data_IF_300527144079
#
_entry.id   IF_300527144079
#
_cell.length_a   1.000
_cell.length_b   1.000
_cell.length_c   1.000
_cell.angle_alpha   90.00
_cell.angle_beta   90.00
_cell.angle_gamma   90.00
#
_symmetry.space_group_name_H-M   'P 1'
#
loop_
_entity.id
_entity.type
_entity.pdbx_description
1 polymer ?
#
# COMPACT_ATOMS: atom_id res chain seq x y z
N UNK A 1 -70.34 -14.76 -0.43
CA UNK A 1 -70.05 -15.40 -0.02
C UNK A 1 -68.48 -15.63 -0.28
N UNK A 2 -67.77 -15.30 0.56
CA UNK A 2 -66.04 -15.79 -0.06
C UNK A 2 -65.66 -16.83 1.38
N UNK A 3 -64.61 -17.21 1.04
CA UNK A 3 -63.41 -17.21 1.84
C UNK A 3 -62.08 -17.35 1.02
N UNK A 4 -60.96 -16.85 1.39
CA UNK A 4 -60.22 -16.92 2.99
C UNK A 4 -59.49 -15.32 3.44
N UNK A 5 -59.44 -14.14 3.97
CA UNK A 5 -58.50 -13.65 4.61
C UNK A 5 -57.53 -14.43 5.45
N UNK A 6 -56.41 -13.90 5.67
CA UNK A 6 -55.88 -13.72 7.08
C UNK A 6 -54.07 -12.91 6.96
N UNK A 7 -54.09 -11.89 6.53
CA UNK A 7 -53.88 -10.95 8.09
C UNK A 7 -52.21 -10.41 8.22
N UNK A 8 -52.02 -9.12 8.17
CA UNK A 8 -51.79 -8.28 9.57
C UNK A 8 -50.59 -8.57 9.94
N UNK A 9 -49.45 -7.43 10.43
CA UNK A 9 -50.00 -6.01 10.72
C UNK A 9 -48.37 -5.14 10.48
N UNK A 10 -48.97 -3.97 10.02
CA UNK A 10 -48.09 -2.60 9.79
C UNK A 10 -47.68 -2.43 11.56
N UNK A 11 -46.72 -1.78 12.19
CA UNK A 11 -46.33 -0.62 13.10
C UNK A 11 -45.44 0.11 12.58
N UNK A 12 -46.06 1.37 12.61
CA UNK A 12 -45.50 3.15 12.26
C UNK A 12 -44.77 3.05 13.31
N UNK A 13 -43.82 4.48 13.12
CA UNK A 13 -43.33 5.69 13.24
C UNK A 13 -42.09 6.34 12.53
N UNK A 14 -42.86 7.33 11.86
CA UNK A 14 -43.08 8.46 12.20
C UNK A 14 -41.63 9.55 12.81
N UNK A 15 -40.93 10.35 12.36
CA UNK A 15 -41.57 11.12 11.21
C UNK A 15 -40.85 11.99 10.24
N UNK A 16 -41.49 12.33 9.35
CA UNK A 16 -40.89 13.05 8.01
C UNK A 16 -40.74 14.55 8.52
N UNK A 17 -39.35 15.32 8.80
CA UNK A 17 -39.46 16.97 8.77
C UNK A 17 -38.93 17.36 7.28
N UNK A 18 -39.76 18.08 6.30
CA UNK A 18 -39.23 18.57 5.06
C UNK A 18 -38.93 20.07 5.34
N UNK A 19 -37.32 20.26 5.24
CA UNK A 19 -37.00 21.48 4.84
C UNK A 19 -35.52 21.36 4.73
N UNK A 20 -35.34 21.03 3.82
CA UNK A 20 -33.44 21.45 2.98
C UNK A 20 -33.64 22.33 2.37
N UNK A 21 -32.82 23.90 2.02
CA UNK A 21 -32.27 24.60 0.86
C UNK A 21 -31.56 23.45 -0.03
N UNK A 22 -32.04 23.76 -1.20
CA UNK A 22 -31.01 23.72 -2.28
C UNK A 22 -29.54 24.21 -2.27
N UNK A 23 -28.39 23.44 -1.57
CA UNK A 23 -27.20 23.79 -1.43
C UNK A 23 -26.28 23.71 -2.50
N UNK A 24 -26.42 24.82 -3.24
CA UNK A 24 -25.19 24.85 -4.44
C UNK A 24 -23.60 24.19 -3.94
N UNK A 25 -23.36 23.12 -4.57
CA UNK A 25 -21.72 22.93 -4.80
C UNK A 25 -20.88 24.24 -5.37
N UNK A 26 -20.34 24.61 -4.33
CA UNK A 26 -19.88 26.30 -4.36
C UNK A 26 -18.41 25.62 -4.31
N UNK A 27 -17.53 25.68 -5.31
CA UNK A 27 -15.85 25.91 -5.76
C UNK A 27 -15.04 25.66 -4.77
N UNK A 28 -14.24 24.07 -4.83
CA UNK A 28 -12.98 24.49 -4.29
C UNK A 28 -12.31 25.92 -4.08
N UNK A 29 -12.28 26.73 -3.36
CA UNK A 29 -11.27 27.60 -3.17
C UNK A 29 -9.65 27.05 -2.88
N UNK A 30 -8.69 27.47 -3.31
CA UNK A 30 -7.33 27.59 -3.04
C UNK A 30 -6.99 28.19 -1.71
N UNK A 31 -6.71 27.66 -0.42
CA UNK A 31 -6.52 28.39 0.83
C UNK A 31 -4.84 28.06 0.67
N UNK A 32 -4.39 29.47 0.17
CA UNK A 32 -2.92 30.25 -0.03
C UNK A 32 -2.58 30.35 1.43
N UNK A 33 -1.64 29.08 1.96
CA UNK A 33 -0.89 29.16 3.23
C UNK A 33 0.28 29.80 2.92
N UNK A 34 0.28 31.24 3.22
CA UNK A 34 1.45 32.18 3.08
C UNK A 34 2.64 31.45 4.24
N UNK A 35 3.65 30.58 3.60
CA UNK A 35 4.99 30.68 4.33
C UNK A 35 5.01 31.33 5.35
N UNK A 36 5.20 31.83 6.23
CA UNK A 36 6.07 32.39 7.01
C UNK A 36 7.44 31.80 7.27
N UNK A 37 8.69 32.41 6.85
CA UNK A 37 9.71 32.17 7.20
C UNK A 37 10.39 32.47 8.39
N UNK A 38 10.72 31.07 9.11
CA UNK A 38 11.23 31.26 10.55
C UNK A 38 13.20 31.32 10.57
N UNK A 39 14.10 31.85 11.28
CA UNK A 39 15.21 31.84 10.97
C UNK A 39 16.21 30.66 10.51
N UNK A 40 16.73 30.45 9.91
CA UNK A 40 17.83 30.20 9.94
C UNK A 40 19.03 29.45 11.12
N UNK A 41 18.62 28.24 11.50
CA UNK A 41 20.04 27.59 12.83
C UNK A 41 21.57 27.60 11.87
N UNK A 42 22.19 28.61 12.14
CA UNK A 42 23.50 28.42 11.47
C UNK A 42 24.61 27.41 12.38
N UNK A 43 24.81 26.48 12.24
CA UNK A 43 25.79 25.59 12.46
C UNK A 43 26.73 26.00 11.97
N UNK A 44 28.02 26.49 13.16
CA UNK A 44 29.40 26.91 12.57
C UNK A 44 30.15 25.85 13.22
N UNK A 45 30.84 25.07 12.38
CA UNK A 45 31.64 24.31 12.17
C UNK A 45 32.67 24.23 11.45
N UNK A 46 34.47 24.73 12.17
CA UNK A 46 35.47 25.05 11.34
C UNK A 46 35.70 24.08 10.75
N UNK A 47 37.01 24.07 9.96
CA UNK A 47 37.31 22.88 8.74
C UNK A 47 38.73 21.90 9.21
N UNK A 48 38.70 21.06 8.99
CA UNK A 48 40.03 20.40 9.73
C UNK A 48 40.64 19.56 8.08
N UNK A 49 41.81 19.47 8.30
CA UNK A 49 42.45 19.15 6.97
C UNK A 49 42.62 17.98 6.37
N UNK A 50 42.95 18.03 4.87
CA UNK A 50 43.26 16.93 4.19
C UNK A 50 44.39 16.21 4.13
N UNK A 51 44.95 14.74 4.57
CA UNK A 51 45.98 14.24 4.58
C UNK A 51 45.72 12.58 3.31
N UNK A 52 45.84 12.60 2.27
CA UNK A 52 46.40 11.62 1.81
C UNK A 52 47.63 10.75 2.23
N UNK A 53 46.78 8.74 2.49
CA UNK A 53 47.91 8.06 2.55
C UNK A 53 47.57 6.72 2.16
N UNK A 54 48.24 6.36 1.46
CA UNK A 54 47.86 5.21 0.60
C UNK A 54 48.49 3.92 1.98
N UNK A 55 48.07 2.78 1.09
CA UNK A 55 48.92 1.20 0.96
C UNK A 55 48.73 0.09 2.11
N UNK A 56 48.03 -0.63 1.37
CA UNK A 56 48.39 -2.13 1.74
C UNK A 56 46.94 -3.36 2.81
N UNK A 57 46.12 -3.91 2.44
CA UNK A 57 46.08 -5.19 2.51
C UNK A 57 46.82 -5.79 3.32
N UNK A 58 46.31 -7.10 4.14
CA UNK A 58 47.03 -7.74 4.92
C UNK A 58 45.62 -9.02 5.20
N UNK A 59 45.69 -10.00 4.71
CA UNK A 59 44.36 -11.09 5.59
C UNK A 59 44.98 -11.54 6.73
N UNK A 60 44.06 -11.86 7.66
CA UNK A 60 43.58 -13.10 8.24
C UNK A 60 45.05 -13.06 9.95
N UNK A 61 43.57 -13.35 10.83
CA UNK A 61 43.74 -14.22 11.81
C UNK A 61 42.50 -14.86 12.29
N UNK A 62 41.80 -16.11 12.75
CA UNK A 62 41.14 -16.37 13.58
C UNK A 62 41.67 -16.67 14.97
N UNK A 63 40.64 -16.33 15.86
CA UNK A 63 41.19 -16.80 16.94
C UNK A 63 39.84 -16.50 17.97
N UNK A 64 39.44 -17.55 18.54
CA UNK A 64 38.42 -18.36 19.41
C UNK A 64 38.72 -17.56 20.48
N UNK A 65 37.48 -17.18 21.33
CA UNK A 65 37.49 -16.55 22.40
C UNK A 65 36.33 -16.82 22.94
N UNK A 66 35.83 -17.97 23.64
CA UNK A 66 35.08 -18.16 24.97
C UNK A 66 35.16 -17.04 25.84
N UNK A 67 33.99 -15.82 25.91
CA UNK A 67 34.06 -15.60 27.78
C UNK A 67 32.56 -15.23 28.19
N UNK A 68 31.99 -16.26 28.98
CA UNK A 68 30.39 -16.12 29.83
C UNK A 68 30.05 -14.80 30.47
N UNK A 69 29.07 -14.37 30.29
CA UNK A 69 27.91 -13.79 31.33
C UNK A 69 27.57 -11.88 31.24
N UNK A 70 26.97 -11.17 30.53
CA UNK A 70 25.97 -10.46 31.72
C UNK A 70 24.35 -11.13 30.52
N UNK A 71 23.90 -11.00 32.23
CA UNK A 71 22.52 -11.42 31.57
C UNK A 71 21.37 -9.92 31.23
N UNK A 72 19.82 -10.38 30.57
CA UNK A 72 19.38 -9.84 30.39
C UNK A 72 18.95 -9.09 29.53
N UNK A 73 18.08 -9.09 28.34
CA UNK A 73 16.78 -8.77 27.77
C UNK A 73 15.72 -9.53 27.08
N UNK A 74 15.19 -10.24 27.62
CA UNK A 74 14.47 -11.48 27.20
C UNK A 74 12.79 -10.79 26.43
N UNK A 75 13.48 -10.87 24.89
CA UNK A 75 12.55 -10.91 23.80
C UNK A 75 11.89 -12.23 23.95
N UNK A 76 10.05 -12.50 24.71
CA UNK A 76 9.82 -13.59 23.94
C UNK A 76 8.75 -13.54 23.01
N UNK A 77 9.68 -13.75 21.89
CA UNK A 77 8.92 -14.31 20.21
C UNK A 77 9.48 -15.18 19.39
N UNK A 78 9.80 -16.36 19.85
CA UNK A 78 10.57 -17.22 19.34
C UNK A 78 9.76 -18.60 19.73
N UNK A 79 9.01 -19.01 19.13
CA UNK A 79 8.58 -20.37 18.68
C UNK A 79 9.50 -21.36 18.49
N UNK A 80 10.03 -22.65 18.85
CA UNK A 80 11.03 -23.76 18.65
C UNK A 80 10.98 -23.61 17.11
N UNK A 81 12.23 -23.49 16.41
CA UNK A 81 12.62 -23.49 14.98
C UNK A 81 11.77 -24.80 14.61
N UNK A 82 10.99 -24.26 13.16
CA UNK A 82 10.41 -25.98 12.57
C UNK A 82 11.91 -27.13 12.42
N UNK A 83 11.57 -28.34 12.37
CA UNK A 83 12.84 -29.19 11.55
C UNK A 83 12.75 -29.00 9.96
N UNK A 84 13.74 -29.37 10.25
CA UNK A 84 13.89 -29.55 8.06
C UNK A 84 12.65 -29.94 7.23
N UNK A 85 12.36 -31.20 7.71
CA UNK A 85 11.24 -31.47 6.81
C UNK A 85 10.17 -31.24 7.08
N UNK A 86 9.78 -30.51 8.07
CA UNK A 86 8.18 -29.40 8.21
C UNK A 86 8.40 -28.18 7.80
N UNK A 87 9.46 -27.81 6.88
CA UNK A 87 10.21 -26.34 6.21
C UNK A 87 9.94 -26.54 4.70
N UNK A 88 10.08 -28.02 4.37
CA UNK A 88 9.99 -28.71 3.46
C UNK A 88 9.56 -28.55 2.59
N UNK A 89 7.77 -29.37 3.61
CA UNK A 89 6.57 -29.58 3.36
C UNK A 89 5.74 -28.37 3.34
N UNK A 90 6.30 -27.56 4.47
CA UNK A 90 5.21 -25.95 4.08
C UNK A 90 5.58 -25.30 2.55
N UNK A 91 7.21 -25.80 2.22
CA UNK A 91 7.35 -25.19 1.30
C UNK A 91 7.10 -25.44 0.22
N UNK A 92 6.91 -26.87 -0.11
CA UNK A 92 6.02 -27.75 -1.53
C UNK A 92 4.59 -27.47 -1.59
N UNK A 93 3.58 -27.44 -0.50
CA UNK A 93 2.38 -26.83 0.00
C UNK A 93 2.19 -25.08 -0.72
N UNK A 94 2.97 -24.56 -0.24
CA UNK A 94 2.99 -23.22 -0.45
C UNK A 94 3.05 -22.88 -2.06
N UNK A 95 4.04 -23.89 -2.53
CA UNK A 95 4.10 -24.18 -4.37
C UNK A 95 2.96 -24.42 -4.91
N UNK A 96 2.15 -25.09 -4.32
CA UNK A 96 0.88 -25.61 -5.06
C UNK A 96 -0.45 -24.46 -4.72
N UNK A 97 -0.36 -23.75 -3.80
CA UNK A 97 -1.37 -22.90 -3.30
C UNK A 97 -0.67 -21.66 -4.16
N UNK A 98 0.32 -20.96 -4.42
CA UNK A 98 0.54 -19.46 -4.50
C UNK A 98 1.41 -19.55 -6.44
N UNK A 99 0.59 -19.82 -7.21
CA UNK A 99 0.76 -20.63 -8.55
C UNK A 99 0.62 -19.40 -9.41
N UNK A 100 1.04 -19.44 -10.52
CA UNK A 100 1.25 -17.85 -11.66
C UNK A 100 -0.30 -18.03 -12.04
N UNK A 101 -1.28 -19.20 -11.93
CA UNK A 101 -2.33 -19.11 -12.28
C UNK A 101 -3.19 -18.25 -11.06
N UNK A 102 -2.87 -18.56 -9.91
CA UNK A 102 -3.65 -17.98 -8.82
C UNK A 102 -3.43 -16.45 -9.37
N UNK A 103 -1.81 -15.99 -9.34
CA UNK A 103 -1.31 -14.63 -9.48
C UNK A 103 -2.24 -13.72 -10.36
N UNK A 104 -2.12 -14.64 -11.70
CA UNK A 104 -2.74 -14.22 -12.73
C UNK A 104 -4.55 -13.86 -12.57
N UNK A 105 -5.06 -14.85 -12.04
CA UNK A 105 -6.54 -14.95 -11.69
C UNK A 105 -6.64 -13.55 -10.63
N UNK A 106 -6.02 -13.48 -9.81
CA UNK A 106 -6.02 -12.24 -8.91
C UNK A 106 -5.61 -10.81 -9.36
N UNK A 107 -4.94 -11.02 -10.51
CA UNK A 107 -4.67 -9.16 -11.22
C UNK A 107 -6.21 -9.17 -12.02
N UNK A 108 -6.45 -10.13 -13.06
CA UNK A 108 -7.71 -10.00 -13.53
C UNK A 108 -9.14 -9.76 -12.78
N UNK A 109 -9.24 -10.36 -11.70
CA UNK A 109 -10.28 -10.28 -10.89
C UNK A 109 -10.21 -8.55 -10.40
N UNK A 110 -8.93 -8.25 -10.24
CA UNK A 110 -8.54 -6.90 -8.95
C UNK A 110 -8.73 -5.72 -10.47
N UNK A 111 -8.62 -6.10 -11.16
CA UNK A 111 -8.55 -4.86 -12.27
C UNK A 111 -9.24 -5.45 -13.22
N UNK A 112 -10.83 -6.23 -12.81
CA UNK A 112 -12.13 -6.34 -13.89
C UNK A 112 -12.73 -5.53 -14.36
N UNK A 113 -13.18 -4.39 -13.91
CA UNK A 113 -13.90 -3.25 -14.03
C UNK A 113 -12.94 -2.28 -14.85
N UNK A 114 -11.89 -2.23 -15.30
CA UNK A 114 -11.08 -1.31 -16.62
C UNK A 114 -11.40 -2.87 -17.46
N UNK A 115 -11.62 -2.36 -18.70
CA UNK A 115 -12.11 -2.76 -19.79
C UNK A 115 -11.46 -2.18 -20.95
N UNK A 116 -10.39 -1.47 -20.86
CA UNK A 116 -9.69 -0.54 -21.88
C UNK A 116 -8.27 -0.13 -21.70
N UNK A 117 -7.42 -0.23 -22.45
CA UNK A 117 -5.69 -0.21 -22.14
C UNK A 117 -5.95 1.51 -21.88
N UNK A 118 -7.04 2.41 -21.94
CA UNK A 118 -6.83 4.07 -21.82
C UNK A 118 -7.06 3.82 -20.18
N UNK A 119 -7.89 3.05 -19.86
CA UNK A 119 -8.64 2.80 -18.28
C UNK A 119 -6.93 2.87 -17.36
N UNK A 120 -6.38 1.92 -17.74
CA UNK A 120 -5.11 1.19 -17.33
C UNK A 120 -3.97 2.26 -17.01
N UNK A 121 -4.14 3.57 -18.01
CA UNK A 121 -3.31 4.29 -18.10
C UNK A 121 -3.43 5.61 -17.26
N UNK A 122 -5.17 5.74 -17.16
CA UNK A 122 -5.60 7.11 -16.59
C UNK A 122 -7.13 6.86 -16.19
N UNK A 123 -7.33 5.93 -15.09
CA UNK A 123 -8.47 5.67 -14.40
C UNK A 123 -9.35 6.41 -13.83
N UNK A 124 -10.46 6.24 -14.84
CA UNK A 124 -11.58 7.54 -14.05
C UNK A 124 -11.94 7.28 -12.72
N UNK A 125 -12.43 8.60 -12.09
CA UNK A 125 -12.76 8.54 -10.47
C UNK A 125 -13.60 7.43 -10.30
N UNK A 126 -15.05 7.16 -10.87
CA UNK A 126 -15.27 6.08 -10.87
C UNK A 126 -15.20 4.37 -10.68
N UNK A 127 -13.66 4.42 -11.66
CA UNK A 127 -13.36 3.49 -11.59
C UNK A 127 -12.35 3.10 -10.49
N UNK A 128 -11.57 4.51 -10.27
CA UNK A 128 -10.82 4.00 -8.84
C UNK A 128 -11.42 3.80 -7.57
N UNK A 129 -12.62 4.45 -7.82
CA UNK A 129 -13.49 3.74 -6.76
C UNK A 129 -13.97 2.39 -6.22
N UNK A 130 -13.92 1.56 -7.09
CA UNK A 130 -14.36 0.48 -7.22
C UNK A 130 -12.97 -0.46 -6.14
N UNK A 131 -11.90 0.24 -5.93
CA UNK A 131 -10.59 0.19 -5.51
C UNK A 131 -10.88 0.08 -3.20
N UNK A 132 -11.11 1.43 -3.56
CA UNK A 132 -10.60 2.20 -2.07
C UNK A 132 -12.30 2.45 -1.22
N UNK A 133 -13.60 2.22 -2.24
CA UNK A 133 -14.49 1.74 -1.24
C UNK A 133 -15.16 0.35 -0.79
N UNK A 134 -15.58 0.22 0.22
CA UNK A 134 -16.07 -1.30 0.81
C UNK A 134 -17.19 -1.71 -0.26
N UNK A 135 -17.14 -3.08 -0.39
CA UNK A 135 -18.07 -3.59 -1.20
C UNK A 135 -17.95 -5.30 -0.72
N UNK A 136 -19.16 -5.70 0.14
CA UNK A 136 -19.41 -6.50 0.80
C UNK A 136 -18.94 -8.37 -0.60
N UNK A 137 -19.71 -7.77 -1.91
CA UNK A 137 -19.49 -9.03 -2.54
C UNK A 137 -18.21 -9.18 -2.96
N UNK A 138 -17.39 -8.11 -2.97
CA UNK A 138 -15.86 -7.42 -3.69
C UNK A 138 -15.17 -8.65 -2.52
N UNK A 139 -15.54 -8.35 -0.98
CA UNK A 139 -14.71 -9.12 0.14
C UNK A 139 -15.30 -10.53 0.13
N UNK A 140 -16.35 -10.96 0.20
CA UNK A 140 -16.70 -12.24 -0.16
C UNK A 140 -15.92 -13.21 -1.21
N UNK A 141 -15.82 -12.39 -2.37
CA UNK A 141 -14.79 -12.84 -3.75
C UNK A 141 -13.57 -12.88 -3.14
N UNK A 142 -13.22 -12.39 -2.21
CA UNK A 142 -11.70 -11.92 -1.64
C UNK A 142 -11.29 -12.96 -0.99
N UNK A 143 -12.56 -13.25 0.09
CA UNK A 143 -11.96 -14.65 1.10
C UNK A 143 -12.78 -15.98 0.35
N UNK A 144 -13.30 -15.93 -0.39
CA UNK A 144 -13.48 -17.38 -1.44
C UNK A 144 -12.69 -17.59 -2.24
N UNK A 145 -11.84 -16.86 -3.28
CA UNK A 145 -10.84 -17.19 -3.92
C UNK A 145 -9.58 -17.21 -3.27
N UNK A 146 -9.00 -15.84 -2.36
CA UNK A 146 -7.81 -16.22 -2.09
C UNK A 146 -7.28 -16.03 -0.59
N UNK A 147 -7.84 -16.02 0.04
CA UNK A 147 -8.30 -16.22 1.52
C UNK A 147 -7.20 -17.80 1.64
N UNK A 148 -7.61 -18.59 1.05
CA UNK A 148 -6.98 -20.33 0.97
C UNK A 148 -5.10 -20.12 0.81
N UNK A 149 -5.02 -18.86 0.07
CA UNK A 149 -3.47 -19.23 0.05
C UNK A 149 -2.28 -18.33 0.79
N UNK A 150 -3.61 -16.88 1.31
CA UNK A 150 -2.99 -16.31 2.88
C UNK A 150 -2.67 -16.84 4.05
N UNK A 151 -3.84 -17.95 4.42
CA UNK A 151 -3.82 -18.82 5.34
C UNK A 151 -2.79 -19.98 5.40
N UNK A 152 -2.15 -20.36 3.87
CA UNK A 152 -1.19 -21.23 3.78
C UNK A 152 -0.23 -20.21 3.95
N UNK A 153 0.29 -19.28 3.72
CA UNK A 153 1.23 -18.12 4.07
C UNK A 153 1.30 -18.21 5.33
N UNK A 154 0.28 -17.63 6.30
CA UNK A 154 0.46 -17.49 7.86
C UNK A 154 0.55 -18.79 8.72
N UNK A 155 -0.02 -20.01 8.40
CA UNK A 155 0.55 -21.47 8.73
C UNK A 155 1.84 -21.80 8.20
N UNK A 156 2.22 -21.72 7.38
CA UNK A 156 4.00 -21.70 6.89
C UNK A 156 4.53 -21.20 7.70
N UNK A 157 4.42 -19.56 7.89
CA UNK A 157 5.04 -18.48 8.14
C UNK A 157 6.28 -17.98 7.47
N UNK A 158 5.94 -18.01 6.62
CA UNK A 158 6.53 -17.57 5.05
C UNK A 158 6.83 -15.86 5.27
N UNK A 159 7.91 -16.21 4.87
CA UNK A 159 8.87 -14.86 4.63
C UNK A 159 9.04 -14.43 3.73
N UNK A 160 9.26 -13.00 2.69
CA UNK A 160 9.25 -12.39 1.84
C UNK A 160 10.65 -13.33 0.85
N UNK A 161 11.58 -13.73 1.20
CA UNK A 161 12.03 -14.42 0.99
C UNK A 161 11.80 -15.76 0.41
N UNK A 162 10.90 -16.81 1.43
CA UNK A 162 10.24 -17.69 0.57
C UNK A 162 9.27 -17.74 -0.45
N UNK A 163 8.23 -16.04 -0.27
CA UNK A 163 7.51 -16.35 -1.07
C UNK A 163 8.32 -15.57 -2.53
N UNK A 164 9.33 -14.76 -2.93
CA UNK A 164 10.38 -14.83 -3.73
C UNK A 164 11.12 -15.65 -4.17
N UNK A 165 11.29 -16.74 -3.67
CA UNK A 165 12.26 -17.90 -3.74
C UNK A 165 11.27 -19.03 -4.68
N UNK A 166 9.86 -19.21 -4.13
CA UNK A 166 8.93 -19.77 -4.76
C UNK A 166 8.42 -19.41 -5.89
N UNK A 167 7.72 -18.45 -5.89
CA UNK A 167 7.14 -17.55 -7.53
C UNK A 167 8.27 -16.92 -8.21
N UNK A 168 9.20 -16.96 -8.24
CA UNK A 168 10.47 -16.25 -8.86
C UNK A 168 9.51 -14.93 -9.49
N UNK A 169 9.13 -14.07 -9.38
CA UNK A 169 8.72 -13.00 -10.18
C UNK A 169 9.60 -13.05 -11.47
N UNK A 170 9.71 -12.91 -12.70
CA UNK A 170 10.38 -12.18 -13.57
C UNK A 170 9.72 -11.31 -14.65
N UNK A 171 8.39 -10.78 -14.37
CA UNK A 171 7.70 -9.91 -14.64
C UNK A 171 7.00 -8.38 -14.45
N UNK A 172 7.40 -7.85 -14.15
CA UNK A 172 6.42 -6.61 -13.22
C UNK A 172 5.08 -6.80 -13.31
N UNK A 173 4.36 -7.49 -13.67
CA UNK A 173 2.59 -7.87 -13.57
C UNK A 173 2.78 -9.14 -12.27
N UNK A 174 3.82 -9.75 -13.34
CA UNK A 174 3.87 -10.64 -11.55
C UNK A 174 4.26 -10.32 -9.88
N UNK A 175 5.37 -9.55 -9.90
CA UNK A 175 5.92 -8.23 -8.81
C UNK A 175 4.31 -7.51 -8.35
N UNK A 176 3.58 -6.88 -9.24
CA UNK A 176 2.09 -6.45 -8.79
C UNK A 176 1.20 -7.45 -8.27
N UNK A 177 1.35 -8.77 -9.08
CA UNK A 177 0.34 -9.46 -8.34
C UNK A 177 0.69 -9.85 -7.00
N UNK A 178 1.94 -9.85 -6.54
CA UNK A 178 2.39 -10.10 -5.33
C UNK A 178 2.06 -9.28 -4.29
N UNK A 179 1.86 -8.13 -4.87
CA UNK A 179 2.47 -6.58 -4.02
C UNK A 179 0.32 -6.54 -3.51
N UNK A 180 -0.48 -7.06 -4.80
CA UNK A 180 -1.77 -7.30 -4.36
C UNK A 180 -2.42 -8.24 -3.65
N UNK A 181 -1.73 -9.23 -3.69
CA UNK A 181 -1.58 -10.86 -2.87
C UNK A 181 -1.77 -10.46 -1.19
N UNK A 182 -0.18 -9.64 -1.06
CA UNK A 182 -0.55 -9.76 0.03
C UNK A 182 -0.53 -7.90 0.96
N UNK A 183 -0.90 -7.10 -0.09
CA UNK A 183 -1.49 -6.00 0.75
C UNK A 183 -3.20 -5.56 0.51
N UNK A 184 -3.04 -5.67 -0.10
CA UNK A 184 -4.36 -5.27 -0.75
C UNK A 184 -5.49 -6.56 -0.66
N UNK A 185 -5.55 -7.62 -1.28
CA UNK A 185 -6.45 -8.82 -0.71
C UNK A 185 -6.84 -9.14 1.07
N UNK A 186 -5.61 -9.22 1.84
CA UNK A 186 -5.81 -9.40 3.37
C UNK A 186 -6.98 -8.23 3.92
N UNK A 187 -6.69 -6.85 3.34
CA UNK A 187 -7.67 -5.80 3.82
C UNK A 187 -9.20 -6.07 3.44
N UNK A 188 -9.57 -7.33 2.61
CA UNK A 188 -10.92 -7.54 2.11
C UNK A 188 -10.72 -8.88 2.51
N UNK A 189 -9.78 -9.48 3.12
CA UNK A 189 -10.33 -10.47 3.59
C UNK A 189 -10.04 -10.65 5.41
N UNK A 190 -9.74 -9.62 6.09
CA UNK A 190 -9.67 -9.55 7.29
C UNK A 190 -9.95 -8.15 7.98
N UNK A 191 -11.05 -8.08 7.64
CA UNK A 191 -11.97 -6.52 8.58
C UNK A 191 -12.34 -6.91 9.99
N UNK A 192 -12.70 -5.66 10.57
CA UNK A 192 -12.96 -5.48 11.49
C UNK A 192 -11.82 -6.04 12.88
N UNK A 193 -12.07 -7.02 13.87
CA UNK A 193 -11.41 -7.65 14.63
C UNK A 193 -10.31 -8.53 14.49
N UNK A 194 -10.42 -9.15 12.51
CA UNK A 194 -8.87 -9.98 12.31
C UNK A 194 -8.10 -8.65 11.94
N UNK A 195 -8.52 -7.29 11.49
CA UNK A 195 -7.60 -6.85 11.09
C UNK A 195 -6.21 -6.49 11.68
N UNK A 196 -5.70 -6.58 12.66
CA UNK A 196 -4.64 -6.93 13.05
C UNK A 196 -3.74 -8.33 12.34
N UNK A 197 -3.99 -9.13 11.69
CA UNK A 197 -3.28 -10.15 11.46
C UNK A 197 -2.57 -9.21 9.65
N UNK A 198 -3.60 -8.32 9.13
CA UNK A 198 -2.98 -7.85 8.33
C UNK A 198 -1.99 -6.83 8.77
N UNK A 199 -2.01 -5.96 9.83
CA UNK A 199 -1.13 -5.17 9.85
C UNK A 199 0.09 -5.97 10.68
N UNK A 200 0.30 -7.03 11.54
CA UNK A 200 1.39 -7.99 12.14
C UNK A 200 1.87 -8.92 11.02
N UNK A 201 1.16 -9.13 10.22
CA UNK A 201 1.64 -10.33 9.39
C UNK A 201 1.79 -10.41 8.29
N UNK A 202 0.96 -9.43 7.39
CA UNK A 202 0.82 -9.24 5.65
C UNK A 202 2.01 -8.15 5.83
N UNK A 203 1.44 -6.67 6.61
CA UNK A 203 2.07 -5.41 6.09
C UNK A 203 3.75 -5.74 5.93
N UNK A 204 4.44 -6.13 6.81
CA UNK A 204 5.82 -6.42 6.75
C UNK A 204 6.34 -7.00 5.54
N UNK A 205 5.76 -8.21 5.40
CA UNK A 205 5.83 -8.95 4.08
C UNK A 205 5.50 -8.18 2.83
N UNK A 206 4.59 -7.60 2.34
CA UNK A 206 3.97 -6.74 1.45
C UNK A 206 5.22 -5.64 1.28
N UNK A 207 5.88 -4.51 2.37
CA UNK A 207 6.24 -4.03 2.54
C UNK A 207 8.27 -4.39 1.75
N UNK A 208 8.59 -5.53 1.96
CA UNK A 208 9.85 -6.13 1.48
C UNK A 208 9.34 -6.75 0.09
N UNK A 209 8.40 -7.26 -0.25
CA UNK A 209 8.10 -7.24 -1.66
C UNK A 209 7.74 -6.31 -2.56
N UNK A 210 7.17 -5.32 -2.01
CA UNK A 210 7.63 -3.85 -2.91
C UNK A 210 8.58 -3.19 -2.84
N UNK A 211 9.45 -3.45 -2.15
CA UNK A 211 10.92 -2.83 -2.39
C UNK A 211 11.83 -3.73 -3.02
N UNK A 212 11.63 -4.97 -3.23
CA UNK A 212 12.11 -5.90 -4.15
C UNK A 212 11.04 -6.05 -5.74
N UNK A 213 10.47 -5.40 -5.40
CA UNK A 213 9.86 -5.01 -7.16
C UNK A 213 9.99 -3.72 -7.31
N UNK A 214 10.29 -2.82 -6.78
CA UNK A 214 10.86 -1.53 -7.11
C UNK A 214 12.50 -1.28 -7.40
N UNK A 215 12.98 -2.33 -6.90
CA UNK A 215 15.08 -2.84 -7.22
C UNK A 215 14.89 -3.82 -8.60
N UNK A 216 13.85 -4.45 -8.59
CA UNK A 216 13.78 -5.21 -9.91
C UNK A 216 13.09 -4.39 -11.07
N UNK A 217 13.17 -2.69 -11.07
CA UNK A 217 12.61 -1.82 -11.58
C UNK A 217 11.43 -2.48 -12.56
N UNK A 218 10.47 -3.08 -11.29
CA UNK A 218 9.07 -3.36 -11.85
C UNK A 218 8.23 -2.18 -12.11
N UNK A 219 8.01 -0.35 -11.08
CA UNK A 219 7.86 0.14 -11.20
C UNK A 219 7.58 1.20 -12.49
N UNK A 220 8.90 0.53 -13.24
CA UNK A 220 10.05 1.78 -14.27
C UNK A 220 9.62 1.06 -15.79
N UNK A 221 9.30 -0.24 -15.80
CA UNK A 221 9.49 -1.11 -16.98
C UNK A 221 7.97 -0.41 -17.83
N UNK A 222 8.35 -0.46 -19.18
CA UNK A 222 7.36 0.13 -20.35
C UNK A 222 5.77 -0.56 -19.64
N UNK A 223 5.27 -1.98 -19.44
CA UNK A 223 4.01 -2.29 -19.00
C UNK A 223 3.72 -1.92 -17.72
N UNK A 224 4.30 -0.57 -16.84
CA UNK A 224 3.48 -0.16 -15.95
C UNK A 224 3.84 1.17 -15.54
N UNK A 225 5.44 1.76 -15.93
CA UNK A 225 5.58 3.08 -15.78
C UNK A 225 4.75 4.10 -15.99
N UNK A 226 3.93 4.19 -17.25
CA UNK A 226 3.09 5.22 -17.44
C UNK A 226 1.56 4.37 -17.05
N UNK A 227 1.24 3.64 -16.35
CA UNK A 227 -0.08 3.21 -16.25
C UNK A 227 -0.64 3.52 -15.03
N UNK A 228 -1.07 4.48 -13.96
CA UNK A 228 -1.40 4.68 -13.16
C UNK A 228 -1.90 3.45 -11.97
N UNK A 229 -3.08 2.98 -12.77
CA UNK A 229 -3.23 1.67 -12.20
C UNK A 229 -2.95 0.74 -12.06
N UNK A 230 -1.25 0.40 -12.38
CA UNK A 230 -0.64 -0.30 -12.27
C UNK A 230 0.58 0.05 -11.24
N UNK A 231 1.26 1.09 -11.37
CA UNK A 231 2.07 1.56 -10.72
C UNK A 231 1.84 2.17 -9.37
N UNK A 232 0.32 2.32 -8.86
CA UNK A 232 0.97 3.19 -7.66
C UNK A 232 0.67 2.22 -6.80
N UNK A 233 0.16 1.03 -6.95
CA UNK A 233 0.44 -0.15 -5.89
C UNK A 233 1.15 -1.38 -5.35
N UNK A 234 2.72 -0.38 -6.15
CA UNK A 234 3.84 -0.84 -5.52
C UNK A 234 4.42 0.36 -4.20
N UNK A 235 3.28 1.34 -4.17
CA UNK A 235 3.79 1.88 -3.22
C UNK A 235 3.14 2.52 -1.80
N UNK A 236 1.69 1.95 -2.01
CA UNK A 236 1.10 1.71 -0.98
C UNK A 236 1.72 0.48 0.11
N UNK A 237 2.20 -0.62 -0.08
CA UNK A 237 2.70 -1.01 1.50
C UNK A 237 3.67 -0.07 2.21
N UNK A 238 4.69 0.54 1.30
CA UNK A 238 5.43 1.78 1.96
C UNK A 238 4.50 2.67 2.91
N UNK A 239 3.13 3.28 2.41
CA UNK A 239 2.24 4.02 3.12
C UNK A 239 1.92 3.27 4.47
N UNK A 240 1.27 2.04 4.01
CA UNK A 240 0.68 1.44 4.87
C UNK A 240 1.68 0.88 6.63
N UNK A 241 2.92 1.33 6.10
CA UNK A 241 3.81 1.30 7.24
C UNK A 241 3.46 1.86 8.42
N UNK A 242 3.92 1.69 9.68
CA UNK A 242 4.04 2.91 10.99
C UNK A 242 5.49 3.39 10.79
N UNK A 243 6.27 3.83 9.83
CA UNK A 243 7.52 3.84 9.97
C UNK A 243 7.77 4.96 9.00
N UNK A 244 8.66 6.20 9.59
CA UNK A 244 8.85 7.68 8.55
C UNK A 244 9.97 7.48 7.48
N UNK A 245 10.30 6.91 7.70
CA UNK A 245 11.25 6.92 6.67
C UNK A 245 10.60 5.90 5.31
N UNK A 246 10.11 5.23 5.52
CA UNK A 246 9.39 4.84 4.16
C UNK A 246 7.96 5.44 3.90
N UNK A 247 7.50 6.55 4.49
CA UNK A 247 6.89 7.51 4.17
C UNK A 247 7.80 8.65 3.43
N UNK A 248 8.74 9.11 3.78
CA UNK A 248 9.71 9.17 3.36
C UNK A 248 10.12 9.18 1.63
N UNK A 249 10.31 7.61 1.70
CA UNK A 249 11.02 7.11 0.24
C UNK A 249 9.92 6.91 -0.59
N UNK A 250 7.85 6.50 0.20
CA UNK A 250 6.55 6.86 -0.90
C UNK A 250 6.83 8.20 -1.46
N UNK A 251 6.87 9.21 -0.78
CA UNK A 251 6.95 10.59 -0.93
C UNK A 251 7.88 10.55 -2.22
N UNK A 252 9.10 10.10 -1.98
CA UNK A 252 9.85 10.37 -3.24
C UNK A 252 9.69 9.37 -4.60
N UNK A 253 8.86 8.21 -4.19
CA UNK A 253 8.38 7.56 -5.51
C UNK A 253 7.16 8.21 -6.13
N UNK A 254 6.52 8.83 -5.34
CA UNK A 254 5.08 9.63 -5.93
C UNK A 254 5.52 10.74 -6.87
N UNK A 255 6.36 11.29 -6.22
CA UNK A 255 7.13 12.33 -7.11
C UNK A 255 7.87 12.01 -8.25
N UNK A 256 8.11 11.15 -8.11
CA UNK A 256 9.28 10.62 -9.46
C UNK A 256 7.95 10.16 -10.54
N UNK A 257 6.83 9.51 -9.97
CA UNK A 257 6.08 9.28 -11.01
C UNK A 257 4.97 10.18 -11.29
N UNK A 258 4.96 11.37 -10.84
CA UNK A 258 4.63 12.92 -11.33
C UNK A 258 5.96 13.45 -12.17
N UNK A 259 6.94 13.20 -12.14
CA UNK A 259 8.15 13.80 -13.09
C UNK A 259 7.94 13.00 -14.36
N UNK A 260 7.86 11.63 -14.22
CA UNK A 260 8.22 10.78 -15.48
C UNK A 260 6.66 10.91 -16.62
N UNK A 261 5.46 10.93 -15.67
CA UNK A 261 4.35 11.45 -16.61
C UNK A 261 4.43 13.02 -17.04
N UNK A 262 4.95 13.94 -16.35
CA UNK A 262 5.44 15.04 -17.04
C UNK A 262 5.95 15.23 -17.84
N UNK A 263 6.88 14.74 -18.03
CA UNK A 263 7.93 14.55 -19.33
C UNK A 263 7.71 13.79 -20.33
N UNK A 264 6.79 12.66 -20.13
CA UNK A 264 5.94 12.41 -21.45
C UNK A 264 4.73 13.05 -21.56
N UNK A 265 4.33 14.19 -21.06
CA UNK A 265 3.72 14.91 -21.96
C UNK A 265 3.98 15.95 -22.30
N UNK A 266 4.77 16.29 -21.66
CA UNK A 266 5.91 17.55 -22.57
C UNK A 266 6.26 17.37 -23.86
N UNK A 267 6.39 15.95 -24.32
CA UNK A 267 7.44 15.43 -25.57
C UNK A 267 5.74 15.55 -26.53
N UNK A 268 6.74 15.57 -28.14
CA UNK A 268 5.53 15.90 -29.26
C UNK A 268 4.94 14.06 -29.49
N UNK A 269 5.20 13.06 -28.59
CA UNK A 269 4.54 11.38 -29.02
C UNK A 269 5.32 10.91 -30.30
N UNK A 270 6.58 11.73 -30.42
CA UNK A 270 7.21 11.06 -31.35
C UNK A 270 8.59 9.81 -31.06
N UNK A 271 8.63 10.14 -29.77
CA UNK A 271 9.74 9.65 -28.80
C UNK A 271 9.23 8.52 -28.15
N UNK A 272 10.20 7.21 -28.42
CA UNK A 272 10.19 6.35 -27.58
C UNK A 272 9.28 5.35 -28.35
N UNK A 273 9.08 4.02 -27.96
CA UNK A 273 8.64 2.63 -28.31
C UNK A 273 7.01 3.10 -28.44
N UNK A 274 6.56 1.78 -29.22
CA UNK A 274 5.15 1.79 -29.46
C UNK A 274 4.47 1.88 -28.41
N UNK A 275 4.63 1.46 -27.21
CA UNK A 275 4.10 1.59 -25.91
C UNK A 275 3.89 3.44 -25.43
N UNK A 276 4.92 3.84 -25.25
CA UNK A 276 4.80 5.12 -24.55
C UNK A 276 4.15 6.32 -25.79
N UNK A 277 4.48 5.88 -27.40
CA UNK A 277 3.51 6.62 -27.76
C UNK A 277 2.14 6.28 -27.62
N UNK A 278 1.43 5.17 -27.53
CA UNK A 278 -0.17 4.94 -26.71
C UNK A 278 -0.45 5.75 -25.69
N UNK A 279 0.76 5.44 -24.73
CA UNK A 279 0.49 6.28 -23.46
C UNK A 279 0.84 8.09 -23.40
N UNK A 280 1.34 8.29 -24.67
CA UNK A 280 1.28 9.48 -25.12
C UNK A 280 0.13 9.98 -25.48
N UNK A 281 -0.40 9.68 -26.08
CA UNK A 281 -2.13 9.52 -27.13
C UNK A 281 -2.75 9.83 -25.38
N UNK A 282 -2.91 9.47 -25.18
CA UNK A 282 -4.31 9.03 -23.76
C UNK A 282 -4.09 10.25 -22.91
N UNK A 283 -2.62 10.28 -22.78
CA UNK A 283 -2.43 11.57 -21.63
C UNK A 283 -2.16 12.74 -22.19
N UNK A 284 -1.90 13.08 -23.26
CA UNK A 284 -1.76 14.54 -24.19
C UNK A 284 -3.00 15.36 -24.26
N UNK A 285 -3.85 14.27 -24.53
CA UNK A 285 -5.20 14.99 -24.58
C UNK A 285 -6.07 15.37 -23.53
N UNK A 286 -5.60 14.53 -21.91
CA UNK A 286 -6.14 14.54 -20.63
C UNK A 286 -5.25 15.25 -19.80
N UNK A 287 -4.26 16.08 -19.82
CA UNK A 287 -2.99 16.50 -18.90
C UNK A 287 -3.54 16.99 -17.39
N UNK A 288 -4.93 17.62 -17.28
CA UNK A 288 -4.99 17.99 -15.89
C UNK A 288 -5.84 17.58 -15.39
N UNK A 289 -6.47 16.24 -16.07
CA UNK A 289 -6.72 14.80 -15.68
C UNK A 289 -5.57 14.02 -15.17
N UNK A 290 -4.89 14.05 -15.53
CA UNK A 290 -3.43 13.29 -15.57
C UNK A 290 -2.74 13.98 -13.79
N UNK A 291 -2.32 15.08 -14.61
CA UNK A 291 -1.80 16.16 -13.30
C UNK A 291 -2.59 16.14 -11.77
N UNK A 292 -4.00 15.79 -12.26
CA UNK A 292 -5.03 16.16 -11.02
C UNK A 292 -4.85 14.61 -10.25
N UNK A 293 -4.52 13.42 -10.85
CA UNK A 293 -4.59 12.02 -10.31
C UNK A 293 -3.31 12.02 -9.62
N UNK A 294 -2.59 12.36 -10.55
CA UNK A 294 -1.24 11.86 -9.91
C UNK A 294 -0.96 12.77 -8.51
N UNK A 295 -1.10 13.86 -8.43
CA UNK A 295 -1.33 15.43 -7.47
C UNK A 295 -1.97 14.74 -5.95
N UNK A 296 -3.36 14.12 -6.58
CA UNK A 296 -4.16 13.13 -5.26
C UNK A 296 -3.25 11.88 -4.79
N UNK A 297 -2.63 11.30 -5.18
CA UNK A 297 -2.06 10.18 -5.09
C UNK A 297 -0.97 10.69 -4.27
N UNK A 298 -0.40 11.78 -4.31
CA UNK A 298 1.02 12.32 -3.84
C UNK A 298 0.51 12.63 -2.49
N UNK A 299 -1.01 13.62 -2.62
CA UNK A 299 -1.63 14.42 -1.20
C UNK A 299 -2.05 13.47 -0.37
N UNK A 300 -2.17 12.33 -0.75
CA UNK A 300 -2.64 10.85 -0.16
C UNK A 300 -1.48 10.58 0.45
N UNK A 301 -0.53 10.43 0.08
CA UNK A 301 0.99 10.21 0.57
C UNK A 301 1.00 10.77 1.91
N UNK A 302 1.42 12.19 1.40
CA UNK A 302 1.67 13.83 2.28
C UNK A 302 0.76 13.59 3.83
N UNK A 303 -0.39 13.18 3.47
CA UNK A 303 -1.72 13.16 4.79
C UNK A 303 -1.04 11.68 5.58
N UNK A 304 -0.69 10.46 5.30
CA UNK A 304 -0.96 9.35 5.81
C UNK A 304 1.29 9.75 6.25
N UNK A 305 1.95 10.14 5.91
CA UNK A 305 3.31 10.82 6.34
C UNK A 305 2.88 11.76 7.95
N UNK A 306 2.36 12.47 7.36
CA UNK A 306 1.78 13.81 8.68
C UNK A 306 1.44 12.47 9.61
N UNK A 307 0.69 11.94 9.67
CA UNK A 307 0.08 11.05 10.92
C UNK A 307 1.54 10.23 11.48
N UNK A 308 1.97 9.90 10.84
CA UNK A 308 3.22 8.62 11.55
C UNK A 308 4.25 10.09 11.99
N UNK A 309 4.73 10.71 11.29
CA UNK A 309 5.07 12.19 11.87
C UNK A 309 4.51 12.54 13.26
N UNK A 310 3.08 12.43 13.20
CA UNK A 310 2.55 13.26 14.49
C UNK A 310 2.84 12.50 15.52
N UNK A 311 2.37 10.88 15.19
CA UNK A 311 2.23 9.64 16.42
C UNK A 311 2.89 8.73 16.70
N UNK A 312 4.16 9.04 15.48
CA UNK A 312 4.48 7.56 15.07
C UNK A 312 4.49 6.54 14.33
N UNK A 313 2.74 6.37 14.69
CA UNK A 313 2.02 4.91 14.40
C UNK A 313 0.21 5.50 14.06
N UNK A 314 -0.51 4.71 13.31
CA UNK A 314 -1.89 4.67 12.97
C UNK A 314 -2.79 4.81 14.36
N UNK A 315 -3.01 6.36 14.94
CA UNK A 315 -3.82 5.67 16.25
C UNK A 315 -5.16 5.12 15.69
N UNK A 316 -5.81 4.81 14.31
CA UNK A 316 -6.89 4.05 13.99
C UNK A 316 -6.80 2.59 14.38
N UNK A 317 -5.49 2.28 14.29
CA UNK A 317 -5.05 0.50 14.41
C UNK A 317 -4.98 0.03 15.99
N UNK A 318 -5.09 1.18 17.17
CA UNK A 318 -4.81 0.97 18.50
C UNK A 318 -5.86 -0.01 19.25
N UNK A 319 -6.86 -0.11 18.55
CA UNK A 319 -7.80 -1.20 18.88
C UNK A 319 -7.32 -2.41 18.79
N UNK A 320 -7.47 -2.74 17.35
CA UNK A 320 -7.19 -3.77 16.86
C UNK A 320 -5.35 -4.45 17.03
N UNK A 321 -5.16 -3.43 17.34
CA UNK A 321 -3.47 -3.64 18.03
C UNK A 321 -3.09 -4.04 19.62
N UNK A 322 -4.48 -3.87 20.12
CA UNK A 322 -4.41 -4.08 21.60
C UNK A 322 -3.73 -2.93 21.97
N UNK A 323 -3.53 -2.03 21.43
CA UNK A 323 -2.56 -1.01 22.10
C UNK A 323 -3.39 0.50 22.79
N UNK A 324 -2.75 0.76 24.33
CA UNK A 324 -3.48 2.61 24.58
C UNK A 324 -3.56 3.56 23.58
N UNK A 325 -4.46 4.26 23.16
CA UNK A 325 -4.69 5.66 22.83
C UNK A 325 -4.15 6.68 24.01
N UNK A 326 -3.07 7.05 23.38
CA UNK A 326 -2.51 8.80 24.21
C UNK A 326 -3.77 9.22 24.24
N UNK A 327 -4.05 10.99 25.15
CA UNK A 327 -4.63 11.63 25.32
C UNK A 327 -4.81 12.83 23.97
N UNK A 328 -3.40 12.32 22.83
CA UNK A 328 -3.44 13.29 22.10
C UNK A 328 -3.93 12.58 20.75
N UNK A 329 -3.99 11.14 20.42
CA UNK A 329 -4.37 10.36 19.97
C UNK A 329 -5.75 10.30 20.12
N UNK A 330 -6.47 10.29 21.29
CA UNK A 330 -7.96 10.38 21.51
C UNK A 330 -8.76 11.59 21.27
N UNK A 331 -8.09 12.43 21.08
CA UNK A 331 -8.64 13.50 20.45
C UNK A 331 -8.68 13.70 18.97
N UNK A 332 -7.56 13.33 18.34
CA UNK A 332 -7.14 13.17 16.71
C UNK A 332 -8.82 12.14 16.30
N UNK A 333 -8.64 11.20 17.27
CA UNK A 333 -9.68 10.18 16.69
C UNK A 333 -11.16 10.75 17.12
N UNK A 334 -11.62 11.60 17.94
CA UNK A 334 -12.90 12.11 18.12
C UNK A 334 -13.24 13.19 17.03
N UNK A 335 -12.35 13.54 16.87
CA UNK A 335 -12.44 14.53 15.48
C UNK A 335 -12.52 13.61 14.02
N UNK A 336 -13.38 12.55 13.84
CA UNK A 336 -13.16 11.54 12.99
C UNK A 336 -11.35 10.90 12.64
N UNK A 337 -10.41 11.72 12.63
CA UNK A 337 -9.08 11.68 12.01
C UNK A 337 -9.25 11.56 10.61
N UNK A 338 -8.46 11.96 10.00
CA UNK A 338 -7.79 11.42 8.82
C UNK A 338 -8.00 9.54 8.38
N UNK A 339 -9.07 9.30 8.15
CA UNK A 339 -9.16 7.88 7.66
C UNK A 339 -8.97 7.71 6.21
N UNK A 340 -8.70 6.48 5.56
CA UNK A 340 -8.37 6.50 4.60
C UNK A 340 -8.79 4.90 3.89
N UNK A 341 -9.67 4.36 4.89
CA UNK A 341 -11.10 3.44 4.25
C UNK A 341 -11.82 4.46 3.64
N UNK A 342 -12.81 4.04 2.50
CA UNK A 342 -13.42 4.44 2.09
C UNK A 342 -14.78 3.71 2.61
N UNK A 343 -15.59 4.50 3.61
CA UNK A 343 -16.87 3.69 4.43
C UNK A 343 -16.74 4.42 5.72
N UNK A 344 -17.92 5.28 5.57
CA UNK A 344 -18.61 6.24 7.16
C UNK A 344 -18.93 5.17 8.07
#
# INVERSE_FOLDING_TARGET
>A
MPPHQISRSLRNAGCFDRTLPLLRLSSWQTLTVQRRCGPRVVCSGSPLPSGLLSIRSRRGFQSTGYSRDSADEMTLTNGLPRSKACRAHATAHLKEVITPELLEKLRRFWFRHLHTEEAFILPQKNQLGRWFFSDENVDESCVRKFRPALEALKSSRATSRDIIAIVRPITPLQWLSLVLLLDQIPRNCYRGAESSVVFKFFDPIARDIAHHAINAGATTHNRTKYRVAYRMWFYLPLMHSEDLALHDLAVEHYQKMKDDFEELMAGDGSAGDDDQRKCWGVLAVQKETARDLLETNYDFEMKHRDIIAQFGRYPHRNLAMHRQSTPEEKEYLKTGGETFSGGG
#
